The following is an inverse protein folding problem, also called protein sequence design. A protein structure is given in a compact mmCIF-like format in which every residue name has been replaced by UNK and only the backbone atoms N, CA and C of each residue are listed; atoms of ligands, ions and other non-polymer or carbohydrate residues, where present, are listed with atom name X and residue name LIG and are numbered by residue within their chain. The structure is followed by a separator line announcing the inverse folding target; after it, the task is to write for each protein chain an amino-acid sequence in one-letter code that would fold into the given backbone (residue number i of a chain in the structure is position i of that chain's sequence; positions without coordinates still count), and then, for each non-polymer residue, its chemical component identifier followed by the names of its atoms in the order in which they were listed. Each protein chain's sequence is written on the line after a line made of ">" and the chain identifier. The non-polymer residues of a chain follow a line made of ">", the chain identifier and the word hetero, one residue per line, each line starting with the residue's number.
data_IF_772254334073
#
_entry.id   IF_772254334073
#
_cell.length_a   1.000
_cell.length_b   1.000
_cell.length_c   1.000
_cell.angle_alpha   90.00
_cell.angle_beta   90.00
_cell.angle_gamma   90.00
#
_symmetry.space_group_name_H-M   'P 1'
#
loop_
_entity.id
_entity.type
_entity.pdbx_description
1 polymer ?
#
# COMPACT_ATOMS: atom_id res chain seq x y z
N UNK A 1 -6.53 10.45 22.94
CA UNK A 1 -7.08 10.22 21.67
C UNK A 1 -7.33 8.75 21.07
N UNK A 2 -8.09 8.40 20.63
CA UNK A 2 -8.63 7.05 20.48
C UNK A 2 -8.68 6.98 18.66
N UNK A 3 -7.70 5.22 18.67
CA UNK A 3 -7.32 5.08 17.90
C UNK A 3 -8.30 4.87 16.85
N UNK A 4 -8.76 5.11 15.26
CA UNK A 4 -9.63 5.11 15.19
C UNK A 4 -9.60 3.99 13.85
N UNK A 5 -10.64 3.27 13.63
CA UNK A 5 -10.79 1.68 12.68
C UNK A 5 -12.02 1.95 12.43
N UNK A 6 -11.84 2.21 11.05
CA UNK A 6 -12.92 1.89 10.02
C UNK A 6 -12.93 0.80 9.25
N UNK A 7 -14.25 -0.08 9.45
CA UNK A 7 -14.18 -1.14 8.89
C UNK A 7 -15.32 -1.49 7.97
N UNK A 8 -15.34 -1.92 6.20
CA UNK A 8 -16.43 -2.49 5.36
C UNK A 8 -16.21 -3.75 4.87
N UNK A 9 -17.47 -4.83 5.32
CA UNK A 9 -16.96 -6.06 4.83
C UNK A 9 -18.01 -5.59 3.05
N UNK A 10 -17.48 -6.13 2.66
CA UNK A 10 -18.27 -6.33 0.96
C UNK A 10 -18.88 -4.66 0.92
N UNK A 11 -18.05 -4.07 0.62
CA UNK A 11 -18.54 -2.52 0.93
C UNK A 11 -19.23 -2.06 -0.70
N UNK A 12 -20.31 -1.56 -0.91
CA UNK A 12 -20.85 -1.33 -2.22
C UNK A 12 -19.49 0.08 -2.52
N UNK A 13 -19.70 0.42 -3.59
CA UNK A 13 -18.35 1.91 -4.04
C UNK A 13 -18.66 2.87 -3.48
N UNK A 14 -19.59 3.46 -3.00
CA UNK A 14 -20.22 4.69 -2.14
C UNK A 14 -19.43 4.51 -0.92
N UNK A 15 -19.81 3.29 0.18
CA UNK A 15 -19.14 2.67 0.97
C UNK A 15 -17.51 2.97 0.89
N UNK A 16 -17.41 2.57 0.23
CA UNK A 16 -15.47 2.21 -0.04
C UNK A 16 -14.86 3.76 -0.37
N UNK A 17 -15.46 4.61 -1.33
CA UNK A 17 -15.85 5.99 -1.64
C UNK A 17 -15.50 7.03 -0.23
N UNK A 18 -16.24 6.88 0.64
CA UNK A 18 -16.14 7.56 1.90
C UNK A 18 -15.09 7.04 2.77
N UNK A 19 -15.18 5.91 2.81
CA UNK A 19 -13.70 5.63 3.58
C UNK A 19 -12.63 6.06 3.10
N UNK A 20 -12.09 5.75 1.96
CA UNK A 20 -10.97 5.86 1.41
C UNK A 20 -10.52 7.86 1.77
N UNK A 21 -11.72 8.22 1.33
CA UNK A 21 -11.76 9.97 1.22
C UNK A 21 -11.98 10.39 2.90
N UNK A 22 -12.24 9.31 3.69
CA UNK A 22 -12.07 9.73 5.37
C UNK A 22 -10.72 9.22 5.68
N UNK A 23 -10.41 8.12 5.26
CA UNK A 23 -8.76 8.36 5.22
C UNK A 23 -7.78 9.07 4.91
N UNK A 24 -8.12 9.24 3.67
CA UNK A 24 -7.27 10.76 3.12
C UNK A 24 -7.47 12.21 3.77
N UNK A 25 -8.51 12.06 4.51
CA UNK A 25 -9.01 13.47 4.92
C UNK A 25 -8.10 14.05 6.65
N UNK A 26 -8.27 12.41 7.06
CA UNK A 26 -7.76 12.17 8.41
C UNK A 26 -5.91 11.19 8.46
N UNK A 27 -5.67 11.62 7.13
CA UNK A 27 -4.52 10.48 7.26
C UNK A 27 -4.10 9.23 7.47
N UNK A 28 -5.40 8.75 7.31
CA UNK A 28 -5.05 7.27 8.21
C UNK A 28 -4.41 6.08 6.88
N UNK A 29 -3.74 5.24 7.74
CA UNK A 29 -3.41 3.57 6.87
C UNK A 29 -4.49 3.33 6.42
N UNK A 30 -4.82 3.28 5.09
CA UNK A 30 -6.11 2.75 4.20
C UNK A 30 -5.70 1.19 3.55
N UNK A 31 -6.65 -0.28 3.63
CA UNK A 31 -6.47 -1.07 3.08
C UNK A 31 -7.50 -1.25 2.27
N UNK A 32 -7.80 -2.32 1.01
CA UNK A 32 -8.73 -2.41 0.45
C UNK A 32 -8.02 -3.64 -0.46
N UNK A 33 -9.24 -4.60 -0.39
CA UNK A 33 -8.81 -5.75 -0.58
C UNK A 33 -9.81 -6.33 -1.95
N UNK A 34 -9.81 -6.55 -2.45
CA UNK A 34 -11.24 -7.20 -4.14
C UNK A 34 -10.26 -7.27 -5.72
N UNK A 35 -11.02 -7.48 -5.96
CA UNK A 35 -11.07 -7.83 -7.53
C UNK A 35 -11.15 -6.56 -8.64
N UNK A 36 -9.29 -6.41 -8.97
CA UNK A 36 -9.01 -5.03 -9.67
C UNK A 36 -7.92 -4.92 -10.75
N UNK A 37 -8.26 -4.20 -11.30
CA UNK A 37 -7.41 -4.20 -12.74
C UNK A 37 -6.16 -3.14 -11.94
N UNK A 38 -4.94 -3.32 -12.52
CA UNK A 38 -3.88 -2.01 -12.08
C UNK A 38 -3.63 -1.55 -13.40
N UNK A 39 -3.02 0.39 -13.88
CA UNK A 39 -2.33 0.37 -14.22
C UNK A 39 -1.89 1.31 -14.44
N UNK A 40 -0.35 1.07 -14.60
CA UNK A 40 0.77 2.39 -14.02
C UNK A 40 0.89 3.22 -15.55
N UNK A 41 1.79 4.23 -15.57
CA UNK A 41 1.94 4.92 -16.33
C UNK A 41 2.64 6.03 -15.81
N UNK A 42 4.12 6.46 -16.51
CA UNK A 42 5.25 6.97 -15.94
C UNK A 42 6.29 6.67 -17.36
N UNK A 43 7.26 6.43 -17.05
CA UNK A 43 8.49 5.83 -17.74
C UNK A 43 8.24 4.91 -18.58
N UNK A 44 7.65 3.96 -18.20
CA UNK A 44 6.88 2.86 -18.85
C UNK A 44 5.42 2.64 -18.63
N UNK A 45 5.13 1.65 -19.31
CA UNK A 45 3.49 1.70 -19.09
C UNK A 45 3.37 0.41 -18.79
N UNK A 46 2.43 -0.27 -17.24
CA UNK A 46 2.35 -1.56 -17.44
C UNK A 46 0.94 -1.94 -17.20
N UNK A 47 0.24 -2.86 -17.02
CA UNK A 47 -1.01 -2.97 -16.90
C UNK A 47 -1.44 -4.66 -15.66
N UNK A 48 -2.71 -4.73 -15.48
CA UNK A 48 -2.32 -6.02 -14.69
C UNK A 48 -4.46 -5.96 -15.06
N UNK A 49 -4.29 -7.60 -15.44
CA UNK A 49 -5.90 -8.00 -15.82
C UNK A 49 -6.40 -7.87 -14.35
N UNK A 50 -7.89 -8.56 -14.64
CA UNK A 50 -8.39 -7.98 -13.17
C UNK A 50 -8.05 -9.69 -12.45
N UNK A 51 -7.81 -9.15 -11.41
CA UNK A 51 -7.97 -10.48 -10.15
C UNK A 51 -7.73 -10.01 -9.07
N UNK A 52 -7.81 -10.61 -7.85
CA UNK A 52 -7.58 -10.50 -6.34
C UNK A 52 -6.34 -9.55 -5.63
N UNK A 53 -6.29 -8.39 -5.39
CA UNK A 53 -5.52 -7.71 -4.76
C UNK A 53 -5.75 -7.00 -3.57
N UNK A 54 -5.00 -7.34 -2.51
CA UNK A 54 -4.73 -6.58 -1.52
C UNK A 54 -3.93 -5.21 -2.05
N UNK A 55 -4.42 -4.00 -1.60
CA UNK A 55 -4.06 -2.59 -1.68
C UNK A 55 -3.92 -1.80 -0.63
N UNK A 56 -2.54 -1.18 -0.57
CA UNK A 56 -2.25 -0.90 1.07
C UNK A 56 -2.02 0.89 0.36
N UNK A 57 -2.50 1.94 0.84
CA UNK A 57 -2.52 3.29 0.92
C UNK A 57 -2.17 4.08 2.44
N UNK A 58 -0.80 4.53 1.85
CA UNK A 58 0.01 4.85 2.95
C UNK A 58 -0.66 6.36 2.69
N UNK A 59 -0.49 7.08 4.61
CA UNK A 59 -0.48 8.21 4.83
C UNK A 59 0.40 9.03 3.87
N UNK A 60 1.68 8.68 3.55
CA UNK A 60 2.75 9.56 2.99
C UNK A 60 3.38 9.13 1.42
N UNK A 61 1.55 8.89 1.49
CA UNK A 61 1.73 8.71 -0.41
C UNK A 61 1.86 7.33 -0.92
N UNK A 62 2.85 6.69 0.10
CA UNK A 62 3.16 5.46 -0.68
C UNK A 62 1.33 4.38 -0.88
N UNK A 63 2.23 3.83 -2.20
CA UNK A 63 0.66 2.88 -2.49
C UNK A 63 1.44 1.57 -2.83
N UNK A 64 0.62 0.08 -2.41
CA UNK A 64 1.35 -1.25 -2.80
C UNK A 64 0.38 -1.65 -2.73
N UNK A 65 0.60 -2.72 -4.31
CA UNK A 65 -0.56 -3.77 -4.81
C UNK A 65 0.34 -4.92 -4.50
N UNK A 66 -0.36 -6.08 -3.82
CA UNK A 66 0.00 -7.19 -3.80
C UNK A 66 -0.92 -8.39 -3.99
N UNK A 67 -0.04 -9.71 -4.86
CA UNK A 67 -1.05 -10.58 -5.13
C UNK A 67 -0.92 -11.51 -3.61
N UNK A 68 -1.31 -12.54 -3.83
CA UNK A 68 -1.52 -14.20 -2.81
C UNK A 68 0.49 -14.93 -2.94
N UNK A 69 1.08 -14.00 -3.74
CA UNK A 69 2.68 -14.80 -3.99
C UNK A 69 2.93 -13.67 -4.08
N UNK A 70 4.34 -14.41 -3.52
CA UNK A 70 5.76 -13.45 -3.27
C UNK A 70 6.01 -12.39 -2.32
N UNK A 71 7.19 -12.18 -2.29
CA UNK A 71 7.03 -10.88 -1.10
C UNK A 71 6.98 -9.69 -1.71
N UNK A 72 7.25 -8.72 -2.25
CA UNK A 72 7.74 -7.96 -3.20
C UNK A 72 5.78 -7.75 -3.88
N UNK A 73 5.51 -5.83 -3.51
CA UNK A 73 4.34 -5.62 -4.68
C UNK A 73 4.61 -5.88 -5.88
N UNK A 74 3.62 -6.49 -6.39
CA UNK A 74 3.56 -6.46 -7.95
C UNK A 74 3.67 -5.43 -8.38
N UNK A 75 3.30 -3.93 -7.75
CA UNK A 75 3.43 -2.40 -8.51
C UNK A 75 3.66 -1.59 -6.96
N UNK A 76 3.85 -0.63 -7.55
CA UNK A 76 3.67 0.20 -6.44
C UNK A 76 4.31 1.82 -6.74
N UNK A 77 3.97 3.09 -5.54
CA UNK A 77 4.83 4.32 -6.01
C UNK A 77 5.38 4.70 -4.67
N UNK A 78 6.12 5.09 -4.29
CA UNK A 78 6.57 6.05 -3.39
C UNK A 78 6.08 6.88 -2.79
N UNK A 79 6.56 7.02 -1.55
CA UNK A 79 6.16 8.38 -0.64
C UNK A 79 6.13 10.02 -1.48
N UNK A 80 4.83 10.74 -1.07
CA UNK A 80 4.96 11.86 -2.08
C UNK A 80 3.53 11.89 -3.15
N UNK A 81 3.37 10.61 -3.02
CA UNK A 81 2.00 10.43 -4.41
C UNK A 81 0.41 11.01 -3.60
N UNK A 82 -0.37 11.83 -4.31
CA UNK A 82 -1.86 12.10 -4.02
C UNK A 82 -2.48 11.09 -4.25
N UNK A 83 -3.75 10.69 -3.42
CA UNK A 83 -3.92 9.50 -3.64
C UNK A 83 -5.60 10.13 -4.18
N UNK A 84 -6.19 9.73 -4.99
CA UNK A 84 -7.44 10.16 -5.03
C UNK A 84 -8.44 8.78 -5.76
N UNK A 85 -9.39 8.74 -5.06
CA UNK A 85 -10.54 8.40 -5.03
C UNK A 85 -12.25 8.42 -5.98
N UNK A 86 -12.45 7.78 -6.75
CA UNK A 86 -13.75 8.04 -7.34
C UNK A 86 -14.75 6.76 -7.70
N UNK A 87 -15.97 7.05 -8.31
CA UNK A 87 -16.82 6.22 -9.45
C UNK A 87 -16.48 6.35 -10.53
N UNK A 88 -16.34 5.13 -11.40
CA UNK A 88 -16.13 5.40 -12.67
C UNK A 88 -16.47 4.57 -13.66
N UNK A 89 -17.20 4.32 -14.53
CA UNK A 89 -17.94 3.33 -15.35
C UNK A 89 -18.38 2.29 -14.26
N UNK A 90 -18.49 2.43 -13.25
CA UNK A 90 -19.36 1.07 -12.46
C UNK A 90 -17.95 0.98 -11.68
N UNK A 91 -17.47 0.91 -11.41
CA UNK A 91 -16.15 0.62 -10.57
C UNK A 91 -15.35 1.53 -9.73
N UNK A 92 -15.08 1.05 -8.62
CA UNK A 92 -14.58 2.07 -7.78
C UNK A 92 -12.71 2.17 -8.32
N UNK A 93 -12.42 3.45 -8.40
CA UNK A 93 -11.08 3.51 -9.03
C UNK A 93 -10.17 4.62 -7.84
N UNK A 94 -9.10 4.30 -7.55
CA UNK A 94 -8.28 4.70 -6.61
C UNK A 94 -6.97 5.02 -7.81
N UNK A 95 -6.23 6.28 -8.10
CA UNK A 95 -5.23 7.13 -8.81
C UNK A 95 -4.49 7.44 -7.81
N UNK A 96 -3.02 6.95 -7.11
CA UNK A 96 -1.91 7.60 -6.92
C UNK A 96 -1.18 8.58 -7.99
N UNK A 97 -1.23 9.55 -7.69
CA UNK A 97 -0.37 10.00 -8.86
C UNK A 97 1.10 11.09 -8.07
N UNK A 98 1.86 11.68 -9.15
CA UNK A 98 2.85 12.59 -8.50
C UNK A 98 3.29 13.00 -9.78
N UNK A 99 3.94 14.07 -9.60
CA UNK A 99 4.79 14.88 -10.63
C UNK A 99 5.87 14.86 -10.11
N UNK A 100 7.12 15.03 -11.40
CA UNK A 100 8.96 15.64 -11.28
C UNK A 100 9.45 14.01 -11.00
N UNK A 101 9.29 12.97 -11.38
CA UNK A 101 8.26 12.86 -12.53
C UNK A 101 7.13 12.33 -12.99
N UNK A 102 6.19 12.72 -13.69
CA UNK A 102 5.20 12.29 -13.58
C UNK A 102 4.81 10.78 -13.59
N UNK A 103 3.83 10.52 -12.90
CA UNK A 103 3.56 8.66 -12.54
C UNK A 103 2.14 8.70 -11.80
N UNK A 104 1.23 7.71 -12.44
CA UNK A 104 0.14 7.58 -11.91
C UNK A 104 -0.13 6.03 -11.80
N UNK A 105 -0.46 5.64 -10.84
CA UNK A 105 -0.99 4.42 -10.82
C UNK A 105 -2.21 4.29 -10.76
N UNK A 106 -3.30 3.62 -11.33
CA UNK A 106 -4.61 3.88 -11.21
C UNK A 106 -5.58 2.01 -11.11
N UNK A 107 -5.83 2.21 -9.80
CA UNK A 107 -6.51 0.87 -9.28
C UNK A 107 -7.98 0.82 -9.37
N UNK A 108 -8.55 0.25 -10.32
CA UNK A 108 -9.85 -0.12 -10.75
C UNK A 108 -10.45 -1.46 -10.24
N UNK A 109 -11.27 -1.15 -8.86
CA UNK A 109 -12.15 -2.47 -8.11
C UNK A 109 -13.44 -2.82 -8.76
N UNK A 110 -13.53 -4.26 -9.91
CA UNK A 110 -15.01 -4.00 -10.20
C UNK A 110 -15.74 -4.75 -8.88
N UNK A 111 -15.28 -5.29 -7.80
CA UNK A 111 -15.72 -5.36 -6.57
C UNK A 111 -14.47 -5.39 -5.41
N UNK A 112 -15.02 -4.73 -4.56
CA UNK A 112 -14.64 -5.05 -3.36
C UNK A 112 -14.86 -6.14 -2.11
N UNK A 113 -14.09 -6.93 -1.43
CA UNK A 113 -14.17 -7.75 -0.06
C UNK A 113 -14.20 -7.40 1.19
N UNK A 114 -13.38 -6.73 0.85
CA UNK A 114 -13.21 -5.61 2.45
C UNK A 114 -12.13 -4.24 2.63
N UNK A 115 -12.72 -3.27 3.25
CA UNK A 115 -11.99 -2.18 3.16
C UNK A 115 -11.64 -1.54 4.62
N UNK A 116 -10.34 -1.29 4.81
CA UNK A 116 -10.47 -0.52 6.21
C UNK A 116 -9.36 0.70 6.22
N UNK A 117 -9.60 1.63 7.02
CA UNK A 117 -8.72 2.64 7.46
C UNK A 117 -8.46 3.20 9.07
N UNK A 118 -7.49 3.16 9.31
CA UNK A 118 -6.99 3.18 10.85
C UNK A 118 -6.26 3.89 11.27
N UNK A 119 -6.27 4.50 12.11
CA UNK A 119 -5.17 5.43 12.89
C UNK A 119 -3.72 4.68 12.90
N UNK A 120 -2.73 4.54 12.56
CA UNK A 120 -2.02 3.74 12.84
C UNK A 120 -0.72 4.65 13.29
N UNK A 121 0.03 4.10 14.57
CA UNK A 121 0.88 4.76 15.11
C UNK A 121 2.60 4.21 15.31
N UNK A 122 3.17 4.17 14.77
CA UNK A 122 4.13 3.05 15.09
C UNK A 122 5.37 4.13 15.31
N UNK A 123 5.85 4.13 17.22
CA UNK A 123 7.27 5.05 17.44
C UNK A 123 8.13 4.27 17.71
N UNK A 124 8.18 3.01 17.47
CA UNK A 124 9.02 2.43 18.30
C UNK A 124 10.52 1.92 16.69
N UNK A 125 11.62 2.31 17.03
CA UNK A 125 12.88 2.11 16.09
C UNK A 125 13.34 0.72 16.01
N UNK A 126 13.52 0.80 14.78
CA UNK A 126 14.16 -0.63 14.28
C UNK A 126 15.31 -0.78 15.19
N UNK A 127 15.54 -2.35 15.62
CA UNK A 127 17.01 -2.26 16.59
C UNK A 127 17.52 -3.42 15.58
N UNK A 128 18.96 -3.05 15.22
CA UNK A 128 19.78 -4.46 14.13
C UNK A 128 20.42 -4.81 15.09
N UNK A 129 20.69 -6.44 14.66
CA UNK A 129 21.36 -6.69 15.02
C UNK A 129 22.46 -7.81 14.24
N UNK A 130 23.44 -8.20 14.24
CA UNK A 130 24.17 -9.13 13.45
C UNK A 130 24.93 -8.32 12.87
N UNK A 131 26.33 -8.85 12.13
CA UNK A 131 27.02 -8.15 11.16
C UNK A 131 26.85 -6.74 10.04
N UNK A 132 27.78 -6.47 10.02
CA UNK A 132 27.31 -5.38 9.06
C UNK A 132 26.79 -6.01 7.63
N UNK A 133 27.43 -6.91 7.34
CA UNK A 133 27.24 -7.69 5.84
C UNK A 133 25.84 -8.14 5.66
N UNK A 134 25.41 -8.99 6.77
CA UNK A 134 24.00 -9.08 7.49
C UNK A 134 22.92 -8.37 7.33
N UNK A 135 23.25 -6.90 7.79
CA UNK A 135 22.32 -5.74 7.52
C UNK A 135 22.37 -5.13 6.23
N UNK A 136 23.62 -5.13 5.02
CA UNK A 136 23.51 -4.83 4.17
C UNK A 136 22.97 -5.87 3.65
N UNK A 137 23.01 -6.95 3.36
CA UNK A 137 21.89 -8.22 2.50
C UNK A 137 20.97 -7.47 2.87
N UNK A 138 20.10 -7.50 3.85
CA UNK A 138 18.89 -7.30 4.24
C UNK A 138 18.21 -6.53 3.38
N UNK A 139 19.11 -5.27 3.46
CA UNK A 139 18.84 -3.65 2.42
C UNK A 139 18.24 -3.91 0.96
N UNK A 140 19.60 -5.04 0.64
CA UNK A 140 19.57 -5.53 -0.72
C UNK A 140 18.42 -6.05 -1.43
N UNK A 141 18.16 -6.92 -0.67
CA UNK A 141 16.86 -7.76 -0.49
C UNK A 141 15.45 -7.22 -0.06
N UNK A 142 15.29 -6.09 0.34
CA UNK A 142 14.49 -5.17 0.74
C UNK A 142 14.63 -3.88 1.04
N UNK A 143 14.78 -2.96 -0.04
CA UNK A 143 15.40 -1.62 -0.25
C UNK A 143 13.92 -0.37 0.39
N UNK A 144 12.81 -1.43 0.70
CA UNK A 144 11.98 -0.60 1.21
C UNK A 144 12.15 -0.48 2.59
N UNK A 145 12.86 -1.42 3.37
CA UNK A 145 13.49 -0.67 4.80
C UNK A 145 14.31 0.65 4.49
N UNK A 146 14.84 0.77 3.60
CA UNK A 146 15.41 1.89 4.02
C UNK A 146 14.63 3.30 3.32
N UNK A 147 13.97 3.02 2.52
CA UNK A 147 13.13 4.27 1.67
C UNK A 147 11.74 4.52 2.18
N UNK A 148 11.26 3.83 3.33
CA UNK A 148 10.03 3.88 4.01
C UNK A 148 10.34 4.35 4.99
N UNK A 149 11.71 4.35 5.73
CA UNK A 149 12.03 3.93 7.10
C UNK A 149 10.87 3.16 7.80
N UNK A 150 10.51 2.24 7.42
CA UNK A 150 9.73 1.11 8.06
C UNK A 150 10.46 0.10 8.82
N UNK A 151 10.24 -0.18 10.02
CA UNK A 151 10.75 -1.07 10.85
C UNK A 151 10.58 -2.28 10.67
N UNK A 152 11.00 -3.27 10.26
CA UNK A 152 10.47 -4.54 10.10
C UNK A 152 10.02 -5.35 11.47
N UNK A 153 9.22 -6.05 12.01
CA UNK A 153 9.28 -6.55 12.87
C UNK A 153 9.48 -7.98 12.40
N UNK A 154 10.23 -8.03 11.73
CA UNK A 154 10.72 -8.99 11.45
C UNK A 154 11.90 -9.76 11.79
N UNK A 155 11.82 -9.75 11.82
CA UNK A 155 13.09 -10.16 11.96
C UNK A 155 13.67 -11.10 12.57
N UNK A 156 13.33 -11.32 12.45
CA UNK A 156 13.45 -12.30 12.25
C UNK A 156 12.91 -12.73 12.35
N UNK A 157 12.75 -13.63 11.52
CA UNK A 157 12.17 -14.08 11.83
C UNK A 157 12.69 -14.38 10.83
N UNK A 158 13.46 -14.65 11.06
CA UNK A 158 14.17 -14.81 10.43
C UNK A 158 14.66 -14.74 9.93
N UNK A 159 15.02 -15.16 10.53
CA UNK A 159 15.24 -14.84 10.76
C UNK A 159 15.99 -15.44 11.38
N UNK A 160 16.00 -15.63 11.24
CA UNK A 160 16.94 -15.60 10.96
C UNK A 160 17.20 -15.76 11.62
N UNK A 161 17.54 -15.38 11.68
CA UNK A 161 18.16 -15.28 11.41
C UNK A 161 18.11 -14.91 11.14
N UNK A 162 17.82 -14.91 11.60
CA UNK A 162 18.01 -14.68 11.42
C UNK A 162 17.76 -14.06 11.89
N UNK A 163 17.49 -14.00 11.71
CA UNK A 163 17.37 -14.03 11.74
C UNK A 163 17.44 -13.88 11.33
#
# INVERSE_FOLDING_TARGET
>A
MTDELLTAVEPDHGEALALVETGEERELLCTLFGRCRVAYDGRASSTLDPGDRLVVLKPDGTVLVHTDEGQQPVNWQPPGCTHEAGIEDGQFVVRSHRTSPDEQLLVAFEQLLHATAYDATDGADLALTGTEEDLRQRILDNPSLVESGFEPRATERETPAGS
#
